data_IF_989082679296
#
_entry.id   IF_989082679296
#
_cell.length_a   1.000
_cell.length_b   1.000
_cell.length_c   1.000
_cell.angle_alpha   90.00
_cell.angle_beta   90.00
_cell.angle_gamma   90.00
#
_symmetry.space_group_name_H-M   'P 1'
#
loop_
_entity.id
_entity.type
_entity.pdbx_description
1 polymer ?
#
# COMPACT_ATOMS: atom_id res chain seq x y z
N UNK A 1 0.85 -5.72 2.41
CA UNK A 1 0.34 -5.59 4.37
C UNK A 1 -0.18 -6.47 4.68
N UNK A 2 -0.32 -7.27 5.88
CA UNK A 2 -0.79 -7.62 6.31
C UNK A 2 -2.46 -7.61 5.93
N UNK A 3 -3.70 -8.54 5.79
CA UNK A 3 -4.89 -8.77 5.95
C UNK A 3 -5.24 -7.73 4.10
N UNK A 4 -4.66 -7.19 3.30
CA UNK A 4 -4.89 -7.03 2.07
C UNK A 4 -4.60 -7.88 0.94
N UNK A 5 -6.00 -7.68 0.44
CA UNK A 5 -5.85 -8.29 -1.01
C UNK A 5 -5.61 -8.03 -2.11
N UNK A 6 -4.62 -8.12 -2.87
CA UNK A 6 -4.39 -7.48 -4.33
C UNK A 6 -3.92 -8.15 -5.08
N UNK A 7 -4.28 -8.03 -6.53
CA UNK A 7 -3.77 -8.71 -7.46
C UNK A 7 -2.84 -8.42 -8.18
N UNK A 8 -1.99 -9.45 -8.50
CA UNK A 8 -0.45 -9.85 -9.04
C UNK A 8 -0.57 -10.11 -10.21
N UNK A 9 0.45 -9.48 -11.40
CA UNK A 9 0.51 -9.90 -12.79
C UNK A 9 2.04 -10.10 -12.68
N UNK A 10 2.32 -11.79 -13.06
CA UNK A 10 3.38 -11.98 -12.92
C UNK A 10 3.74 -13.03 -14.11
N UNK A 11 4.98 -12.57 -14.74
CA UNK A 11 5.78 -12.87 -15.93
C UNK A 11 6.99 -13.41 -16.37
N UNK A 12 7.68 -13.43 -14.63
CA UNK A 12 8.84 -13.92 -14.82
C UNK A 12 8.64 -15.14 -14.53
N UNK A 13 9.45 -16.18 -15.57
CA UNK A 13 9.46 -18.10 -15.17
C UNK A 13 10.20 -17.88 -14.18
N UNK A 14 10.63 -17.40 -13.03
CA UNK A 14 11.61 -17.94 -11.97
C UNK A 14 10.23 -17.74 -10.53
N UNK A 15 9.34 -16.92 -10.84
CA UNK A 15 8.17 -16.11 -9.75
C UNK A 15 7.00 -16.87 -10.35
N UNK A 16 6.72 -17.54 -11.46
CA UNK A 16 5.56 -18.61 -12.32
C UNK A 16 5.99 -19.66 -11.56
N UNK A 17 7.30 -19.88 -11.60
CA UNK A 17 7.61 -21.41 -11.13
C UNK A 17 7.66 -21.55 -9.56
N UNK A 18 7.91 -20.30 -9.10
CA UNK A 18 7.89 -20.41 -7.50
C UNK A 18 6.07 -20.62 -7.40
N UNK A 19 5.30 -19.97 -8.13
CA UNK A 19 3.56 -20.23 -7.51
C UNK A 19 3.56 -21.50 -7.84
N UNK A 20 3.75 -21.97 -8.95
CA UNK A 20 2.63 -23.65 -9.14
C UNK A 20 3.42 -24.71 -8.03
N UNK A 21 4.90 -24.17 -7.47
CA UNK A 21 5.10 -25.10 -6.50
C UNK A 21 4.36 -24.74 -4.95
N UNK A 22 4.31 -23.98 -5.09
CA UNK A 22 3.51 -23.02 -3.77
C UNK A 22 1.81 -23.50 -3.72
N UNK A 23 0.98 -24.11 -5.05
CA UNK A 23 -0.03 -24.21 -5.35
C UNK A 23 0.11 -25.87 -4.94
N UNK A 24 0.79 -26.60 -5.16
CA UNK A 24 1.10 -27.65 -4.18
C UNK A 24 1.20 -28.30 -2.92
N UNK A 25 1.45 -26.97 -2.50
CA UNK A 25 1.94 -27.23 -0.88
C UNK A 25 1.04 -26.71 -0.36
N UNK A 26 0.98 -25.92 0.51
CA UNK A 26 0.08 -25.37 1.44
C UNK A 26 -0.66 -23.72 0.94
N UNK A 27 -0.14 -23.05 -0.38
CA UNK A 27 -0.78 -21.99 -0.76
C UNK A 27 0.01 -21.21 -0.55
N UNK A 28 1.28 -20.86 0.22
CA UNK A 28 1.71 -19.83 1.19
C UNK A 28 2.56 -19.38 0.11
N UNK A 29 2.95 -17.95 -0.19
CA UNK A 29 4.44 -17.75 -0.11
C UNK A 29 4.56 -16.35 0.47
N UNK A 30 5.93 -15.90 0.27
CA UNK A 30 6.28 -14.82 1.08
C UNK A 30 6.76 -13.96 -0.27
N UNK A 31 6.31 -12.46 0.01
CA UNK A 31 6.37 -11.54 -0.67
C UNK A 31 7.36 -10.54 -0.34
N UNK A 32 8.27 -10.25 -1.30
CA UNK A 32 9.39 -9.23 -0.83
C UNK A 32 9.54 -8.39 -1.86
N UNK A 33 9.11 -6.90 -1.51
CA UNK A 33 9.80 -5.84 -2.53
C UNK A 33 11.39 -5.94 -3.04
N UNK A 34 11.60 -5.46 -4.35
CA UNK A 34 13.05 -5.23 -4.82
C UNK A 34 13.04 -3.57 -4.21
N UNK A 35 14.00 -3.09 -4.36
CA UNK A 35 14.34 -1.75 -3.90
C UNK A 35 14.63 -1.04 -5.29
N UNK A 36 14.89 -1.85 -6.23
CA UNK A 36 14.32 -0.88 -7.85
C UNK A 36 13.32 -1.60 -8.98
N UNK A 37 12.27 -1.62 -8.94
CA UNK A 37 11.43 -1.81 -9.80
C UNK A 37 11.63 -1.90 -11.22
N UNK A 38 12.97 -1.40 -11.53
CA UNK A 38 13.42 -0.99 -13.27
C UNK A 38 14.14 -2.48 -13.61
N UNK A 39 14.55 -2.77 -12.50
CA UNK A 39 15.78 -4.26 -12.63
C UNK A 39 14.89 -5.66 -13.09
N UNK A 40 14.95 -6.04 -14.03
CA UNK A 40 13.90 -7.57 -14.65
C UNK A 40 14.71 -8.93 -13.68
N UNK A 41 15.86 -8.70 -13.73
CA UNK A 41 16.42 -9.95 -12.68
C UNK A 41 17.23 -9.02 -11.61
N UNK A 42 16.27 -8.80 -10.48
CA UNK A 42 17.26 -9.00 -9.48
C UNK A 42 17.82 -10.20 -8.73
N UNK A 43 19.28 -9.50 -8.55
CA UNK A 43 19.59 -10.51 -7.13
C UNK A 43 19.40 -10.18 -5.79
N UNK A 44 19.61 -11.22 -4.61
CA UNK A 44 19.95 -10.96 -3.27
C UNK A 44 19.91 -9.54 -2.61
N UNK A 45 20.87 -9.28 -2.96
CA UNK A 45 20.78 -7.73 -2.78
C UNK A 45 20.09 -6.82 -3.15
N UNK A 46 19.09 -6.78 -4.02
CA UNK A 46 18.32 -5.80 -4.86
C UNK A 46 16.84 -6.05 -4.16
N UNK A 47 16.95 -7.09 -3.09
CA UNK A 47 15.45 -7.29 -2.21
C UNK A 47 15.75 -6.76 -0.59
N UNK A 48 14.62 -6.55 0.00
CA UNK A 48 14.35 -5.95 0.66
C UNK A 48 14.47 -7.43 2.12
N UNK A 49 14.47 -6.86 3.17
CA UNK A 49 14.79 -8.17 4.33
C UNK A 49 13.52 -8.54 4.78
N UNK A 50 12.26 -7.61 4.77
CA UNK A 50 10.99 -7.58 5.58
C UNK A 50 10.39 -7.84 4.40
N UNK A 51 9.36 -8.40 4.62
CA UNK A 51 8.67 -9.18 3.55
C UNK A 51 7.11 -9.38 4.01
N UNK A 52 5.95 -9.84 3.09
CA UNK A 52 4.59 -10.27 3.94
C UNK A 52 4.28 -11.37 3.54
N UNK A 53 4.44 -12.67 4.27
CA UNK A 53 3.50 -14.14 3.85
C UNK A 53 2.41 -14.02 3.71
N UNK A 54 1.86 -14.31 2.34
CA UNK A 54 0.42 -14.46 1.90
C UNK A 54 0.21 -15.49 1.48
N UNK A 55 -1.07 -15.39 1.51
CA UNK A 55 -1.96 -16.67 1.26
C UNK A 55 -2.05 -16.79 -0.35
N UNK A 56 -2.57 -17.50 -1.63
CA UNK A 56 -2.54 -17.72 -2.81
C UNK A 56 -4.19 -18.17 -2.75
N UNK A 57 -5.36 -17.05 -3.15
CA UNK A 57 -6.11 -17.23 -2.91
C UNK A 57 -6.66 -17.75 -4.50
N UNK A 58 -6.23 -17.72 -5.45
CA UNK A 58 -6.59 -17.56 -7.11
C UNK A 58 -5.47 -17.24 -7.68
N UNK A 59 -5.95 -18.61 -8.59
CA UNK A 59 -4.55 -18.20 -10.19
C UNK A 59 -5.40 -18.56 -10.94
N UNK A 60 -5.12 -17.70 -12.25
CA UNK A 60 -5.33 -17.94 -13.77
C UNK A 60 -4.51 -17.80 -14.61
N UNK A 61 -4.02 -18.88 -15.10
CA UNK A 61 -3.01 -18.64 -16.52
C UNK A 61 -4.03 -18.10 -17.96
N UNK A 62 -3.16 -16.73 -17.68
CA UNK A 62 -3.52 -15.78 -19.28
C UNK A 62 -3.25 -16.12 -20.71
N UNK A 63 -3.41 -16.09 -21.73
CA UNK A 63 -3.42 -16.65 -23.08
C UNK A 63 -1.76 -15.95 -23.45
N UNK A 64 -1.67 -15.14 -23.00
CA UNK A 64 0.15 -14.29 -23.19
C UNK A 64 0.93 -15.15 -22.63
N UNK A 65 0.69 -15.74 -21.66
CA UNK A 65 1.70 -16.80 -21.06
C UNK A 65 1.96 -15.96 -19.66
N UNK A 66 1.17 -15.02 -18.91
CA UNK A 66 1.27 -14.59 -17.52
C UNK A 66 0.30 -14.98 -16.94
N UNK A 67 0.58 -15.21 -15.32
CA UNK A 67 -0.21 -15.81 -14.62
C UNK A 67 -0.87 -13.83 -13.68
N UNK A 68 -1.86 -14.02 -13.47
CA UNK A 68 -2.97 -12.96 -12.94
C UNK A 68 -3.09 -13.94 -11.45
N UNK A 69 -2.29 -13.76 -10.03
CA UNK A 69 -3.14 -14.02 -8.85
C UNK A 69 -3.49 -12.93 -7.95
N UNK A 70 -4.31 -13.91 -7.53
CA UNK A 70 -5.21 -13.28 -6.21
C UNK A 70 -4.39 -13.23 -5.07
N UNK A 71 -3.82 -12.73 -4.16
CA UNK A 71 -2.92 -12.46 -2.97
C UNK A 71 -3.46 -12.09 -1.81
N UNK A 72 -3.46 -12.68 -1.15
CA UNK A 72 -3.70 -11.90 0.93
C UNK A 72 -2.75 -12.05 1.72
N UNK A 73 -2.14 -10.83 2.30
CA UNK A 73 -1.52 -10.76 3.28
C UNK A 73 -1.71 -11.45 4.24
N UNK A 74 -0.80 -12.00 4.98
CA UNK A 74 -1.23 -12.70 6.25
C UNK A 74 -0.41 -11.97 7.49
N UNK A 75 1.09 -12.53 7.45
CA UNK A 75 1.48 -11.79 8.49
C UNK A 75 3.01 -11.10 7.37
N UNK A 76 3.74 -10.44 8.80
CA UNK A 76 4.79 -9.45 8.29
C UNK A 76 5.72 -10.61 8.83
N UNK A 77 7.26 -11.41 7.48
CA UNK A 77 8.51 -12.26 8.08
C UNK A 77 9.68 -11.47 8.05
N UNK A 78 11.03 -11.19 8.39
CA UNK A 78 12.02 -11.04 7.79
C UNK A 78 12.82 -12.35 7.78
N UNK A 79 13.56 -11.85 6.74
CA UNK A 79 14.33 -13.12 6.28
C UNK A 79 15.67 -13.18 6.63
N UNK A 80 15.83 -14.43 7.28
CA UNK A 80 17.32 -14.85 7.68
C UNK A 80 18.09 -15.09 6.63
N UNK A 81 17.75 -15.89 5.41
CA UNK A 81 18.64 -16.24 4.68
C UNK A 81 17.90 -16.48 3.72
N UNK A 82 18.64 -15.90 2.22
CA UNK A 82 17.45 -15.90 0.99
C UNK A 82 18.86 -16.91 -0.16
N UNK A 83 18.09 -17.91 -1.12
CA UNK A 83 18.96 -18.80 -1.66
C UNK A 83 18.23 -18.79 -3.45
N UNK A 84 18.69 -18.08 -4.35
CA UNK A 84 18.43 -18.80 -5.60
C UNK A 84 18.94 -19.89 -5.83
N UNK A 85 18.08 -20.89 -6.14
CA UNK A 85 18.16 -22.34 -6.55
C UNK A 85 18.49 -22.42 -8.46
N UNK A 86 18.51 -21.49 -9.10
CA UNK A 86 18.12 -21.30 -10.37
C UNK A 86 16.92 -21.13 -10.88
N UNK A 87 15.65 -21.87 -10.17
CA UNK A 87 14.31 -21.91 -10.53
C UNK A 87 13.47 -20.90 -9.93
N UNK A 88 13.71 -20.31 -8.52
CA UNK A 88 13.32 -20.01 -7.88
C UNK A 88 13.87 -19.56 -6.75
N UNK A 89 13.63 -17.88 -5.61
CA UNK A 89 14.26 -18.07 -4.23
C UNK A 89 13.39 -19.05 -3.42
N UNK A 90 14.52 -19.13 -2.87
CA UNK A 90 13.69 -20.28 -1.40
C UNK A 90 14.68 -19.20 -0.25
N UNK A 91 13.73 -18.89 0.93
CA UNK A 91 14.05 -18.25 1.89
C UNK A 91 13.71 -18.66 2.87
N UNK A 92 14.70 -18.63 4.09
CA UNK A 92 14.40 -19.09 5.99
C UNK A 92 14.07 -17.69 6.39
N UNK A 93 12.84 -17.74 7.00
CA UNK A 93 12.07 -16.62 7.52
C UNK A 93 11.76 -16.77 8.97
N UNK A 94 11.51 -15.99 9.73
CA UNK A 94 11.03 -15.47 11.35
C UNK A 94 9.87 -14.44 11.06
N UNK A 95 8.80 -15.08 12.03
CA UNK A 95 7.91 -14.14 11.84
C UNK A 95 8.47 -12.57 12.41
N UNK A 96 7.48 -11.61 12.35
CA UNK A 96 8.49 -10.38 12.09
C UNK A 96 7.76 -10.15 13.84
N UNK A 97 9.13 -9.49 15.00
CA UNK A 97 8.58 -9.62 15.87
C UNK A 97 8.50 -8.12 16.29
N UNK A 98 6.46 -7.74 16.84
CA UNK A 98 5.96 -6.58 17.26
C UNK A 98 6.71 -6.45 18.58
N UNK A 99 7.24 -5.04 18.70
CA UNK A 99 7.65 -4.58 19.84
C UNK A 99 6.16 -4.03 20.73
N UNK A 100 6.11 -4.48 22.05
CA UNK A 100 5.31 -4.47 23.01
C UNK A 100 5.39 -2.51 23.41
N UNK A 101 4.18 -1.78 23.47
CA UNK A 101 3.56 -0.87 23.72
C UNK A 101 2.97 -0.29 24.88
N UNK A 102 2.84 0.68 25.52
CA UNK A 102 2.09 0.95 26.29
C UNK A 102 0.15 1.41 25.74
N UNK A 103 -0.62 0.41 26.35
CA UNK A 103 -1.95 0.66 25.59
C UNK A 103 -2.65 1.46 26.06
N UNK A 104 -2.53 2.51 26.88
CA UNK A 104 -2.94 3.65 26.70
C UNK A 104 -3.20 4.56 25.97
N UNK A 105 -1.45 5.04 25.41
CA UNK A 105 -1.30 5.87 24.89
C UNK A 105 -1.65 5.60 23.06
N UNK A 106 -1.64 4.28 23.19
CA UNK A 106 -1.63 4.12 21.78
C UNK A 106 -3.26 4.20 21.38
N UNK A 107 -4.26 4.04 22.61
CA UNK A 107 -5.55 3.92 22.01
C UNK A 107 -6.14 5.26 21.93
N UNK A 108 -5.50 6.36 22.43
CA UNK A 108 -5.65 8.04 21.61
C UNK A 108 -4.84 8.49 20.54
N UNK A 109 -3.90 7.52 19.89
CA UNK A 109 -2.99 7.38 18.85
C UNK A 109 -4.33 6.19 17.81
N UNK A 110 -4.56 5.67 18.06
CA UNK A 110 -5.73 5.15 17.37
C UNK A 110 -6.81 5.79 16.82
N UNK A 111 -7.44 6.94 17.76
CA UNK A 111 -8.55 7.59 17.33
C UNK A 111 -8.00 9.07 16.89
N UNK A 112 -6.71 9.37 17.44
CA UNK A 112 -6.52 10.71 16.20
C UNK A 112 -6.36 9.94 14.93
N UNK A 113 -5.45 9.09 14.74
CA UNK A 113 -5.57 8.50 13.28
C UNK A 113 -6.73 8.14 12.04
N UNK A 114 -7.29 7.71 13.16
CA UNK A 114 -9.04 7.62 12.65
C UNK A 114 -9.47 9.14 12.07
N UNK A 115 -9.25 9.99 13.02
CA UNK A 115 -10.23 10.89 12.89
C UNK A 115 -9.00 11.82 11.98
N UNK A 116 -7.89 11.88 11.23
CA UNK A 116 -7.25 12.22 10.54
C UNK A 116 -7.24 11.64 9.02
N UNK A 117 -7.43 10.31 9.38
CA UNK A 117 -8.05 9.50 7.78
C UNK A 117 -9.21 9.64 7.57
N UNK A 118 -9.89 10.24 8.35
CA UNK A 118 -11.15 10.94 7.68
C UNK A 118 -11.42 12.01 7.09
N UNK A 119 -10.54 12.51 7.84
CA UNK A 119 -9.98 14.08 6.56
C UNK A 119 -9.59 13.93 5.88
N UNK A 120 -8.65 13.00 5.47
CA UNK A 120 -7.84 12.06 4.33
C UNK A 120 -8.87 12.33 3.31
N UNK A 121 -9.73 11.10 3.20
CA UNK A 121 -10.62 10.48 2.20
C UNK A 121 -11.97 11.47 2.29
N UNK A 122 -12.07 12.91 2.91
CA UNK A 122 -12.92 13.83 2.50
C UNK A 122 -12.34 14.67 1.47
N UNK A 123 -11.12 15.14 1.34
CA UNK A 123 -10.20 15.56 0.44
C UNK A 123 -10.17 14.81 -0.45
N UNK A 124 -9.96 13.35 -0.33
CA UNK A 124 -9.29 12.27 -1.36
C UNK A 124 -10.47 11.35 -1.96
N UNK A 125 -11.18 12.00 -2.89
CA UNK A 125 -12.65 11.15 -3.30
C UNK A 125 -11.90 9.71 -4.14
N UNK A 126 -11.23 9.42 -4.57
CA UNK A 126 -10.64 7.99 -4.75
C UNK A 126 -10.80 7.07 -3.58
N UNK A 127 -10.69 7.20 -2.95
CA UNK A 127 -10.94 6.30 -1.66
C UNK A 127 -12.14 6.32 -1.01
N UNK A 128 -12.60 5.40 -1.39
CA UNK A 128 -14.70 4.72 -0.98
C UNK A 128 -14.88 4.72 0.28
N UNK A 129 -16.00 6.13 0.69
CA UNK A 129 -16.30 6.20 1.99
C UNK A 129 -16.05 4.94 2.78
N UNK A 130 -16.67 3.80 1.90
CA UNK A 130 -16.77 2.44 2.75
C UNK A 130 -15.44 1.78 3.57
N UNK A 131 -14.76 1.93 3.21
CA UNK A 131 -13.27 2.22 3.70
C UNK A 131 -13.14 2.82 5.53
N UNK A 132 -14.04 3.76 5.26
CA UNK A 132 -13.55 4.46 6.82
C UNK A 132 -14.83 3.27 7.96
N UNK A 133 -15.79 2.82 7.20
CA UNK A 133 -16.59 2.24 7.74
C UNK A 133 -16.37 1.10 8.30
N UNK A 134 -15.10 0.62 7.62
CA UNK A 134 -14.40 -0.88 7.71
C UNK A 134 -13.21 -0.75 8.66
N UNK A 135 -12.55 0.33 8.43
CA UNK A 135 -11.54 0.90 9.35
C UNK A 135 -12.14 1.24 10.88
N UNK A 136 -13.13 1.84 11.09
CA UNK A 136 -14.01 2.18 12.69
C UNK A 136 -14.45 0.70 13.25
N UNK A 137 -14.42 -0.42 12.03
CA UNK A 137 -14.30 -1.71 13.11
C UNK A 137 -12.57 -2.51 13.62
N UNK A 138 -12.46 -1.91 13.21
CA UNK A 138 -10.91 -2.83 13.30
C UNK A 138 -10.58 -2.19 15.15
N UNK A 139 -10.40 -3.32 15.70
CA UNK A 139 -9.90 -3.12 17.05
C UNK A 139 -8.39 -3.49 17.29
N UNK A 140 -7.92 -4.16 16.46
CA UNK A 140 -6.46 -4.63 16.33
C UNK A 140 -5.69 -3.08 15.74
N UNK A 141 -5.05 -2.64 16.46
CA UNK A 141 -4.24 -0.86 16.16
C UNK A 141 -3.03 -1.84 14.82
N UNK A 142 -2.41 -2.56 14.93
CA UNK A 142 -1.78 -3.55 14.56
C UNK A 142 -2.70 -3.20 12.55
N UNK A 143 -3.41 -3.74 13.03
CA UNK A 143 -4.24 -3.71 11.42
C UNK A 143 -5.09 -2.89 10.94
N UNK A 144 -4.91 -1.54 11.80
CA UNK A 144 -5.61 -0.50 11.70
C UNK A 144 -4.18 0.34 10.67
N UNK A 145 -3.54 0.35 11.69
CA UNK A 145 -1.87 0.93 10.57
C UNK A 145 -2.01 0.33 9.07
N UNK A 146 -1.86 -0.79 9.24
CA UNK A 146 -1.77 -1.38 8.01
C UNK A 146 -3.05 -1.38 6.80
N UNK A 147 -3.60 -1.17 7.10
CA UNK A 147 -5.35 -0.79 6.73
C UNK A 147 -4.80 0.69 6.07
N UNK A 148 -5.04 1.87 7.02
CA UNK A 148 -4.52 3.03 6.39
C UNK A 148 -3.52 3.00 5.40
N UNK A 149 -2.07 2.45 5.50
CA UNK A 149 -0.81 2.68 4.96
C UNK A 149 -1.44 1.85 3.80
N UNK A 150 -2.45 0.84 3.40
CA UNK A 150 -2.66 0.22 1.72
C UNK A 150 -3.49 1.29 1.23
N UNK A 151 -4.13 2.09 1.60
CA UNK A 151 -4.90 3.39 0.97
C UNK A 151 -4.24 4.77 0.91
N UNK A 152 -3.03 4.39 1.12
CA UNK A 152 -2.20 5.75 1.06
C UNK A 152 -1.16 5.89 -0.03
N UNK A 153 -1.02 7.02 -0.60
CA UNK A 153 -0.20 6.80 -1.90
C UNK A 153 1.29 7.04 -1.63
N UNK A 154 1.73 6.18 -1.01
CA UNK A 154 3.30 5.99 -0.39
C UNK A 154 4.33 5.76 -1.24
N UNK A 155 5.11 6.14 -1.33
CA UNK A 155 6.17 5.89 -2.81
C UNK A 155 7.02 4.09 -1.91
N UNK A 156 7.21 3.41 -2.32
CA UNK A 156 8.17 2.37 -2.06
C UNK A 156 9.01 2.39 -0.71
N UNK A 157 9.61 3.30 -0.88
CA UNK A 157 10.39 3.58 0.82
C UNK A 157 9.88 3.50 1.87
N UNK A 158 8.40 4.53 1.82
CA UNK A 158 7.78 4.43 2.54
C UNK A 158 6.73 3.23 2.81
N UNK A 159 6.32 2.83 1.75
CA UNK A 159 5.78 1.68 2.05
C UNK A 159 6.67 0.88 2.89
N UNK A 160 7.79 0.44 2.76
CA UNK A 160 8.42 -0.81 3.15
C UNK A 160 9.11 -0.35 4.92
N UNK A 161 9.11 1.05 4.69
CA UNK A 161 9.66 1.72 6.18
C UNK A 161 8.24 1.55 7.52
N UNK A 162 7.24 1.57 6.76
CA UNK A 162 5.39 1.09 7.55
C UNK A 162 6.07 0.02 7.68
N UNK A 163 6.11 -1.40 6.60
CA UNK A 163 6.51 -2.53 6.89
C UNK A 163 7.55 -3.08 7.97
N UNK A 164 8.12 -2.60 8.26
CA UNK A 164 10.07 -2.78 8.89
C UNK A 164 9.34 -1.57 9.99
N UNK A 165 8.66 -1.16 10.36
CA UNK A 165 7.81 -0.67 11.97
C UNK A 165 7.68 -1.57 12.79
N UNK A 166 8.59 -2.29 13.84
CA UNK A 166 7.84 -3.21 14.86
C UNK A 166 7.09 -1.87 15.99
N UNK A 167 7.32 -1.17 15.75
CA UNK A 167 6.41 -0.64 16.94
C UNK A 167 4.88 0.49 16.38
N UNK A 168 3.84 0.15 16.61
CA UNK A 168 2.85 0.12 16.07
C UNK A 168 2.80 1.74 16.49
N UNK A 169 3.25 2.37 17.51
CA UNK A 169 2.84 3.80 17.70
C UNK A 169 3.80 4.63 16.54
N UNK A 170 4.99 3.86 16.94
CA UNK A 170 6.10 4.74 15.36
C UNK A 170 5.13 4.77 14.38
N UNK A 171 4.88 3.56 14.14
CA UNK A 171 3.90 3.01 12.87
C UNK A 171 3.16 4.18 12.31
N UNK A 172 1.91 4.28 13.22
CA UNK A 172 0.48 5.32 13.12
C UNK A 172 1.23 7.04 13.35
N UNK A 173 2.35 7.24 14.00
CA UNK A 173 2.50 8.06 13.78
C UNK A 173 3.53 8.62 12.38
N UNK A 174 4.35 7.95 11.86
CA UNK A 174 4.80 8.11 10.76
C UNK A 174 3.57 8.22 9.66
N UNK A 175 2.52 7.21 9.71
CA UNK A 175 1.31 7.18 8.92
C UNK A 175 0.67 9.16 8.70
N UNK A 176 0.73 8.77 10.60
CA UNK A 176 -0.62 10.48 10.71
C UNK A 176 0.34 11.62 9.72
N UNK A 177 1.67 11.41 10.29
CA UNK A 177 2.68 12.32 9.69
C UNK A 177 2.87 12.64 7.85
N UNK A 178 2.28 11.70 7.24
CA UNK A 178 2.25 11.41 5.59
C UNK A 178 0.77 11.73 5.66
N UNK A 179 0.00 11.69 6.47
CA UNK A 179 -1.65 11.98 6.17
C UNK A 179 -1.47 13.37 5.88
N UNK A 180 -0.77 14.23 6.76
CA UNK A 180 -0.95 15.56 6.85
C UNK A 180 -0.80 16.12 5.73
N UNK A 181 1.03 15.61 5.54
CA UNK A 181 1.71 16.30 4.56
C UNK A 181 0.55 16.35 3.22
N UNK A 182 -0.20 15.00 2.62
CA UNK A 182 -1.08 14.83 1.73
C UNK A 182 -2.14 15.59 1.74
N UNK A 183 -2.82 16.19 2.87
CA UNK A 183 -4.07 16.74 2.97
C UNK A 183 -3.34 18.09 2.68
N UNK A 184 -2.20 18.39 3.26
CA UNK A 184 -1.97 19.97 2.63
C UNK A 184 -1.56 20.05 0.90
N UNK A 185 -0.84 18.62 0.63
CA UNK A 185 -0.98 19.19 -0.91
C UNK A 185 -2.08 19.44 -1.77
N UNK A 186 -3.08 18.60 -1.34
CA UNK A 186 -4.66 18.54 -1.50
C UNK A 186 -5.49 19.34 -1.49
N UNK A 187 -5.41 20.19 -0.26
CA UNK A 187 -5.91 21.65 -0.22
C UNK A 187 -5.05 22.65 -1.18
N UNK A 188 -3.86 22.95 -1.50
CA UNK A 188 -3.07 23.87 -2.23
C UNK A 188 -3.75 23.42 -3.46
N UNK A 189 -4.13 21.81 -3.80
CA UNK A 189 -3.98 21.63 -5.09
C UNK A 189 -5.72 22.65 -5.97
N UNK A 190 -6.38 22.21 -4.76
CA UNK A 190 -8.03 22.47 -4.79
C UNK A 190 -8.20 23.92 -4.71
N UNK A 191 -7.22 24.72 -4.01
CA UNK A 191 -7.12 26.53 -4.47
C UNK A 191 -6.85 26.51 -5.78
N UNK A 192 -5.56 26.08 -6.05
CA UNK A 192 -5.40 26.05 -7.45
C UNK A 192 -6.02 25.82 -8.68
N UNK A 193 -7.09 25.00 -8.45
CA UNK A 193 -7.95 24.06 -9.30
C UNK A 193 -9.61 25.50 -9.69
N UNK A 194 -9.36 26.18 -8.60
CA UNK A 194 -10.68 26.42 -7.85
C UNK A 194 -10.42 28.21 -8.71
N UNK A 195 -8.75 28.85 -8.83
CA UNK A 195 -8.86 29.84 -9.13
C UNK A 195 -8.33 29.75 -10.80
N UNK A 196 -8.16 28.62 -11.48
CA UNK A 196 -8.53 28.86 -12.65
C UNK A 196 -9.73 28.39 -13.34
N UNK A 197 -10.79 27.34 -12.57
CA UNK A 197 -11.80 27.43 -12.85
C UNK A 197 -12.65 28.85 -12.96
N UNK A 198 -12.46 29.68 -11.73
CA UNK A 198 -12.67 31.61 -12.01
C UNK A 198 -12.28 31.83 -13.19
N UNK A 199 -11.00 31.82 -13.70
CA UNK A 199 -10.67 32.46 -14.33
C UNK A 199 -10.95 32.13 -15.56
N UNK A 200 -11.18 30.87 -16.11
CA UNK A 200 -12.10 30.41 -17.20
C UNK A 200 -13.19 30.79 -17.27
N UNK A 201 -14.16 30.97 -16.17
CA UNK A 201 -15.72 31.48 -16.07
C UNK A 201 -15.67 32.78 -16.65
N UNK A 202 -14.60 34.19 -16.18
CA UNK A 202 -14.47 35.25 -16.48
C UNK A 202 -14.52 35.38 -17.91
N UNK A 203 -13.57 34.36 -18.35
CA UNK A 203 -12.49 34.72 -19.54
C UNK A 203 -14.07 34.49 -20.65
N UNK A 204 -14.93 33.29 -19.97
CA UNK A 204 -15.91 32.98 -21.46
C UNK A 204 -16.92 33.79 -21.51
N UNK A 205 -17.07 34.21 -20.22
CA UNK A 205 -18.49 35.27 -20.17
C UNK A 205 -17.94 36.56 -20.64
N UNK A 206 -16.55 36.68 -20.45
CA UNK A 206 -16.08 37.95 -21.49
C UNK A 206 -15.83 37.64 -23.17
N UNK A 207 -15.93 36.46 -23.33
CA UNK A 207 -16.20 35.86 -25.11
C UNK A 207 -17.34 36.21 -25.32
N UNK A 208 -18.38 35.36 -24.28
CA UNK A 208 -19.41 35.42 -24.75
C UNK A 208 -20.94 37.26 -25.02
N UNK A 209 -20.07 38.24 -23.68
CA UNK A 209 -20.72 39.81 -23.76
C UNK A 209 -20.18 39.74 -25.40
N UNK A 210 -19.01 39.83 -25.73
CA UNK A 210 -18.43 40.05 -27.04
C UNK A 210 -18.86 40.05 -28.03
N UNK A 211 -19.21 38.71 -28.40
CA UNK A 211 -20.32 38.08 -29.59
C UNK A 211 -21.43 38.83 -29.66
N UNK A 212 -22.13 39.50 -28.12
CA UNK A 212 -23.31 39.69 -28.64
C UNK A 212 -23.84 41.02 -28.53
N UNK A 213 -22.27 41.62 -28.78
CA UNK A 213 -22.22 43.57 -28.95
C UNK A 213 -21.59 43.43 -30.44
N UNK A 214 -21.30 42.76 -31.39
CA UNK A 214 -21.32 42.43 -32.42
C UNK A 214 -22.46 42.09 -33.48
#
# INVERSE_FOLDING_TARGET
YPHMVVPLFVGREKSIRCLEISMEKDKRIMLIAQKEASKDEPNIDDLFLVGTISSVLQMLKLPDGTVKVLVEGLSRASIISLKDNGDHFSAEANHFTVSISDDREQEVLVRAAINQFESYIKLNKKIPPEVLTSLNNINDPARLADTIAAHMPLKLSGKQSVLEMASITERLEYLMAMMESEIDLLQIEKRIRNRVKKQMEKSQREYYLNEQMK
#
